data_IF_175781603758
#
_entry.id   IF_175781603758
#
_cell.length_a   1.000
_cell.length_b   1.000
_cell.length_c   1.000
_cell.angle_alpha   90.00
_cell.angle_beta   90.00
_cell.angle_gamma   90.00
#
_symmetry.space_group_name_H-M   'P 1'
#
loop_
_entity.id
_entity.type
_entity.pdbx_description
1 polymer ?
#
# COMPACT_ATOMS: atom_id res chain seq x y z
N UNK A 1 -60.29 75.53 -45.23
CA UNK A 1 -59.13 75.45 -44.60
C UNK A 1 -58.47 74.50 -43.17
N UNK A 2 -58.37 73.14 -42.98
CA UNK A 2 -57.67 72.75 -42.00
C UNK A 2 -56.63 73.04 -41.29
N UNK A 3 -56.78 72.97 -40.01
CA UNK A 3 -55.25 73.03 -39.13
C UNK A 3 -54.63 71.35 -38.93
N UNK A 4 -53.37 71.60 -39.00
CA UNK A 4 -52.60 70.83 -39.10
C UNK A 4 -52.35 70.42 -37.62
N UNK A 5 -52.23 69.68 -36.72
CA UNK A 5 -52.08 68.71 -35.81
C UNK A 5 -50.53 68.30 -36.09
N UNK A 6 -49.93 68.42 -34.90
CA UNK A 6 -48.56 67.79 -35.30
C UNK A 6 -48.03 66.61 -33.81
N UNK A 7 -48.08 65.63 -34.07
CA UNK A 7 -47.96 64.43 -33.57
C UNK A 7 -46.32 64.17 -32.81
N UNK A 8 -46.14 64.48 -31.32
CA UNK A 8 -45.26 63.81 -30.81
C UNK A 8 -44.68 62.71 -30.55
N UNK A 9 -43.94 62.48 -31.32
CA UNK A 9 -43.41 61.00 -31.21
C UNK A 9 -42.33 60.70 -29.75
N UNK A 10 -43.29 59.91 -28.59
CA UNK A 10 -42.14 59.98 -27.30
C UNK A 10 -41.11 58.73 -27.55
N UNK A 11 -39.85 59.08 -27.28
CA UNK A 11 -38.80 58.47 -28.04
C UNK A 11 -39.04 57.42 -26.34
N UNK A 12 -39.41 55.95 -25.73
CA UNK A 12 -38.48 55.74 -25.08
C UNK A 12 -37.29 55.12 -24.92
N UNK A 13 -36.34 55.29 -24.14
CA UNK A 13 -34.96 54.41 -23.99
C UNK A 13 -35.25 53.68 -22.52
N UNK A 14 -35.05 51.76 -23.65
CA UNK A 14 -35.45 51.27 -22.73
C UNK A 14 -33.63 50.60 -22.29
N UNK A 15 -33.62 51.01 -21.26
CA UNK A 15 -31.95 51.01 -20.67
C UNK A 15 -31.90 49.24 -20.20
N UNK A 16 -31.13 48.61 -21.21
CA UNK A 16 -30.76 47.34 -21.33
C UNK A 16 -29.57 47.08 -19.94
N UNK A 17 -30.04 46.63 -18.93
CA UNK A 17 -29.24 46.57 -17.64
C UNK A 17 -28.59 45.18 -17.94
N UNK A 18 -27.03 45.17 -18.79
CA UNK A 18 -26.37 43.92 -19.00
C UNK A 18 -25.82 43.87 -17.31
N UNK A 19 -26.54 42.61 -16.69
CA UNK A 19 -25.90 41.95 -15.72
C UNK A 19 -24.80 41.03 -16.09
N UNK A 20 -23.64 41.76 -15.82
CA UNK A 20 -22.67 40.54 -16.00
C UNK A 20 -22.26 39.54 -14.61
N UNK A 21 -22.38 38.62 -15.11
CA UNK A 21 -22.38 37.41 -13.99
C UNK A 21 -20.71 37.46 -14.08
N UNK A 22 -19.94 37.74 -13.08
CA UNK A 22 -18.26 37.36 -13.01
C UNK A 22 -18.56 35.89 -12.55
N UNK A 23 -18.38 34.38 -13.59
CA UNK A 23 -18.27 33.47 -12.96
C UNK A 23 -16.90 33.50 -12.37
N UNK A 24 -16.71 33.44 -10.72
CA UNK A 24 -16.02 33.16 -10.11
C UNK A 24 -15.03 31.60 -10.64
N UNK A 25 -13.92 31.95 -10.72
CA UNK A 25 -13.16 30.63 -10.83
C UNK A 25 -13.44 29.64 -10.24
N UNK A 26 -14.14 28.55 -10.52
CA UNK A 26 -14.22 27.36 -9.87
C UNK A 26 -13.31 26.33 -9.62
N UNK A 27 -12.14 27.03 -8.68
CA UNK A 27 -11.14 25.80 -8.38
C UNK A 27 -11.66 24.84 -7.74
N UNK A 28 -11.35 23.79 -8.90
CA UNK A 28 -11.30 22.54 -8.39
C UNK A 28 -11.14 22.14 -7.24
N UNK A 29 -11.95 21.69 -6.34
CA UNK A 29 -11.44 21.16 -4.66
C UNK A 29 -9.93 20.42 -5.12
N UNK A 30 -8.76 20.43 -4.12
CA UNK A 30 -7.63 19.79 -4.19
C UNK A 30 -7.70 18.68 -3.88
N UNK A 31 -7.47 17.59 -4.71
CA UNK A 31 -7.62 16.51 -4.05
C UNK A 31 -6.39 15.57 -3.77
N UNK A 32 -6.69 14.49 -2.68
CA UNK A 32 -5.63 14.13 -1.70
C UNK A 32 -5.71 12.69 -2.73
N UNK A 33 -4.80 12.31 -2.98
CA UNK A 33 -4.12 11.14 -3.89
C UNK A 33 -3.51 10.08 -2.88
N UNK A 34 -4.17 8.73 -2.93
CA UNK A 34 -3.62 7.89 -1.99
C UNK A 34 -3.16 6.63 -2.69
N UNK A 35 -2.39 5.96 -2.50
CA UNK A 35 -1.87 4.73 -3.21
C UNK A 35 -1.07 3.82 -2.45
N UNK A 36 -0.71 2.73 -2.70
CA UNK A 36 -0.47 1.41 -2.28
C UNK A 36 0.42 0.98 -3.19
N UNK A 37 1.67 0.13 -2.23
CA UNK A 37 1.99 -1.35 -2.83
C UNK A 37 1.12 -2.06 -3.78
N UNK A 38 1.36 -2.68 -4.76
CA UNK A 38 0.54 -3.91 -5.08
C UNK A 38 0.71 -5.05 -4.67
N UNK A 39 0.43 -5.07 -3.44
CA UNK A 39 1.24 -6.62 -2.85
C UNK A 39 -0.12 -7.91 -2.57
N UNK A 40 -1.03 -7.63 -3.02
CA UNK A 40 -2.01 -8.37 -3.38
C UNK A 40 -2.68 -8.29 -4.64
N UNK A 41 -3.78 -9.33 -5.13
CA UNK A 41 -4.97 -9.19 -6.16
C UNK A 41 -5.52 -7.80 -6.45
N UNK A 42 -5.33 -6.89 -7.70
CA UNK A 42 -5.54 -6.03 -8.15
C UNK A 42 -6.96 -5.34 -7.63
N UNK A 43 -7.56 -6.04 -8.51
CA UNK A 43 -9.25 -5.90 -7.55
C UNK A 43 -9.56 -6.09 -6.15
N UNK A 44 -8.92 -6.87 -5.23
CA UNK A 44 -9.14 -6.48 -3.81
C UNK A 44 -8.52 -5.04 -3.17
N UNK A 45 -7.22 -4.67 -3.91
CA UNK A 45 -6.73 -3.72 -3.70
C UNK A 45 -7.42 -2.45 -4.24
N UNK A 46 -8.39 -2.52 -5.38
CA UNK A 46 -9.34 -1.61 -5.62
C UNK A 46 -10.36 -1.70 -5.20
N UNK A 47 -10.91 -2.42 -4.78
CA UNK A 47 -11.99 -2.35 -3.21
C UNK A 47 -11.76 -1.49 -2.26
N UNK A 48 -10.38 -2.15 -1.54
CA UNK A 48 -10.08 -1.87 -0.75
C UNK A 48 -9.64 -0.41 -0.13
N UNK A 49 -9.15 0.26 -1.12
CA UNK A 49 -8.50 1.61 -1.13
C UNK A 49 -9.71 2.60 -1.60
N UNK A 50 -10.67 2.15 -2.75
CA UNK A 50 -11.63 2.45 -2.96
C UNK A 50 -12.94 3.19 -1.69
N UNK A 51 -13.18 1.74 -1.19
CA UNK A 51 -13.66 1.94 0.61
C UNK A 51 -13.00 3.14 1.75
N UNK A 52 -11.41 2.72 1.25
CA UNK A 52 -10.84 4.16 2.00
C UNK A 52 -10.95 5.70 1.68
N UNK A 53 -10.58 5.35 0.36
CA UNK A 53 -10.90 7.17 0.02
C UNK A 53 -12.07 7.50 0.22
N UNK A 54 -13.05 6.92 0.11
CA UNK A 54 -14.86 7.91 0.54
C UNK A 54 -14.36 7.54 2.01
N UNK A 55 -14.14 6.56 2.81
CA UNK A 55 -14.41 6.88 3.83
C UNK A 55 -13.34 8.21 4.21
N UNK A 56 -12.13 8.52 4.22
CA UNK A 56 -10.90 9.59 4.33
C UNK A 56 -12.27 11.10 3.85
N UNK A 57 -12.29 10.93 2.67
CA UNK A 57 -12.97 11.89 2.02
C UNK A 57 -14.25 12.12 3.13
N UNK A 58 -14.99 11.81 3.48
CA UNK A 58 -15.66 12.13 4.07
C UNK A 58 -15.18 12.71 5.84
N UNK A 59 -14.37 12.45 6.30
CA UNK A 59 -13.76 12.77 7.71
C UNK A 59 -12.61 13.65 7.09
N UNK A 60 -12.10 13.95 6.13
CA UNK A 60 -11.42 15.05 6.13
C UNK A 60 -12.36 16.19 5.26
N UNK A 61 -13.23 16.16 4.80
CA UNK A 61 -14.09 17.25 3.50
C UNK A 61 -13.38 17.53 2.83
N UNK A 62 -12.45 17.06 2.08
CA UNK A 62 -11.57 16.82 0.81
C UNK A 62 -11.76 16.02 -0.08
N UNK A 63 -11.68 16.10 -1.43
CA UNK A 63 -11.73 14.53 -2.71
C UNK A 63 -10.28 13.86 -2.26
N UNK A 64 -10.77 12.59 -2.05
CA UNK A 64 -9.77 11.78 -1.96
C UNK A 64 -10.10 10.44 -3.07
N UNK A 65 -8.96 10.37 -3.69
CA UNK A 65 -8.57 9.10 -4.61
C UNK A 65 -7.66 8.44 -4.74
N UNK A 66 -7.96 7.00 -4.61
CA UNK A 66 -6.73 6.00 -5.18
C UNK A 66 -6.21 5.95 -6.07
N UNK A 67 -5.04 6.37 -6.59
CA UNK A 67 -4.39 5.78 -8.17
C UNK A 67 -3.65 4.63 -7.55
N UNK A 68 -3.78 3.69 -8.15
CA UNK A 68 -3.48 1.90 -8.57
C UNK A 68 -1.94 2.38 -9.04
N UNK A 69 -0.85 1.78 -8.64
CA UNK A 69 0.48 1.31 -9.65
C UNK A 69 1.02 0.49 -9.86
N UNK A 70 1.47 0.28 -10.70
CA UNK A 70 1.92 -1.04 -11.35
C UNK A 70 2.58 -1.91 -11.02
N UNK A 71 3.67 -1.89 -9.66
CA UNK A 71 4.99 -2.37 -9.41
C UNK A 71 5.46 -1.99 -8.11
N UNK A 72 6.01 -2.00 -7.08
CA UNK A 72 6.90 -1.62 -5.91
C UNK A 72 7.36 -0.43 -5.96
N UNK A 73 7.96 -0.37 -7.21
CA UNK A 73 9.10 0.71 -7.58
C UNK A 73 8.41 1.92 -7.81
N UNK A 74 6.91 1.49 -8.94
CA UNK A 74 6.48 2.49 -9.44
C UNK A 74 5.59 3.38 -8.12
N UNK A 75 5.13 2.80 -7.13
CA UNK A 75 4.91 3.40 -5.65
C UNK A 75 5.91 4.33 -5.43
N UNK A 76 6.84 3.95 -4.99
CA UNK A 76 8.02 4.70 -4.14
C UNK A 76 8.55 5.98 -5.40
N UNK A 77 8.20 5.77 -6.62
CA UNK A 77 8.83 6.95 -7.71
C UNK A 77 7.27 7.84 -7.98
N UNK A 78 6.23 7.50 -7.66
CA UNK A 78 5.25 8.33 -7.85
C UNK A 78 5.19 9.15 -6.90
N UNK A 79 5.59 8.53 -5.43
CA UNK A 79 5.53 9.37 -4.17
C UNK A 79 6.48 10.02 -3.94
N UNK A 80 7.88 10.24 -4.51
CA UNK A 80 8.88 11.35 -4.64
C UNK A 80 8.40 12.26 -5.63
N UNK A 81 7.78 11.79 -6.69
CA UNK A 81 7.85 12.73 -7.72
C UNK A 81 6.47 13.72 -7.34
N UNK A 82 5.54 13.37 -6.05
CA UNK A 82 4.19 13.85 -5.78
C UNK A 82 3.27 13.39 -6.95
N UNK A 83 3.21 12.42 -7.41
CA UNK A 83 1.75 11.71 -7.93
C UNK A 83 1.09 11.13 -7.31
N UNK A 84 1.30 10.54 -5.93
CA UNK A 84 1.33 10.32 -4.79
C UNK A 84 1.00 10.90 -3.60
N UNK A 85 -0.09 11.18 -3.04
CA UNK A 85 0.41 12.40 -1.38
C UNK A 85 0.22 11.37 0.33
N UNK A 86 -0.63 10.51 0.22
CA UNK A 86 -0.45 9.24 1.36
C UNK A 86 -0.29 7.89 0.66
N UNK A 87 0.59 6.75 1.04
CA UNK A 87 0.75 5.57 0.36
C UNK A 87 1.16 4.48 1.62
N UNK A 88 0.12 3.55 1.22
CA UNK A 88 0.38 2.20 2.29
C UNK A 88 1.65 1.57 1.50
N UNK A 89 2.65 1.79 2.61
CA UNK A 89 3.92 0.62 2.09
C UNK A 89 4.34 -0.24 2.64
N UNK A 90 4.86 -1.23 2.30
CA UNK A 90 6.02 -2.01 3.32
C UNK A 90 7.01 -1.39 4.34
N UNK A 91 7.53 -2.21 4.78
CA UNK A 91 8.69 -1.47 5.56
C UNK A 91 10.02 -0.94 4.68
N UNK A 92 10.09 -1.73 4.00
CA UNK A 92 11.33 -1.65 3.05
C UNK A 92 11.39 -0.28 2.50
N UNK A 93 9.68 -0.65 1.27
CA UNK A 93 9.45 0.63 0.42
C UNK A 93 9.18 1.72 1.26
N UNK A 94 8.66 1.82 2.27
CA UNK A 94 8.55 2.94 3.13
C UNK A 94 9.74 3.77 3.54
N UNK A 95 10.79 3.08 4.26
CA UNK A 95 12.06 3.60 4.15
C UNK A 95 12.63 4.14 3.28
N UNK A 96 12.30 3.16 1.66
CA UNK A 96 13.27 3.79 0.62
C UNK A 96 12.30 5.46 0.14
N UNK A 97 10.99 5.33 0.23
CA UNK A 97 10.41 6.53 0.14
C UNK A 97 10.72 7.38 1.19
N UNK A 98 10.87 7.41 2.40
CA UNK A 98 11.27 8.50 2.97
C UNK A 98 12.72 8.91 2.69
N UNK A 99 13.47 8.20 2.66
CA UNK A 99 15.27 8.80 2.27
C UNK A 99 15.21 9.65 1.25
N UNK A 100 14.24 8.95 0.30
CA UNK A 100 14.14 10.07 -1.37
C UNK A 100 12.79 10.98 -1.72
N UNK A 101 12.50 11.15 -0.01
CA UNK A 101 11.58 12.53 -0.05
C UNK A 101 11.67 13.10 1.54
N UNK A 102 12.63 13.76 1.66
CA UNK A 102 12.74 14.63 3.21
C UNK A 102 11.67 15.11 3.20
N UNK A 103 11.02 14.89 4.86
CA UNK A 103 10.12 15.85 5.28
C UNK A 103 9.07 14.80 5.11
N UNK A 104 9.19 13.63 4.51
CA UNK A 104 8.07 11.90 4.57
C UNK A 104 7.90 11.91 5.68
N UNK A 105 6.34 11.86 6.16
CA UNK A 105 5.87 11.43 7.86
C UNK A 105 5.42 10.30 7.64
N UNK A 106 5.92 9.17 8.75
CA UNK A 106 5.02 8.00 8.72
C UNK A 106 3.58 8.19 10.11
N UNK A 107 2.68 8.17 9.53
CA UNK A 107 1.21 8.37 10.77
C UNK A 107 0.93 6.97 11.26
N UNK A 108 1.03 5.86 10.45
CA UNK A 108 -0.47 5.03 11.23
C UNK A 108 0.02 3.39 10.76
N UNK A 109 0.24 2.76 11.51
CA UNK A 109 0.28 0.72 11.08
C UNK A 109 -1.19 0.39 11.56
N UNK A 110 -1.08 -0.70 11.00
CA UNK A 110 -1.54 -1.59 11.42
C UNK A 110 -1.88 -2.60 12.94
N UNK A 111 -2.23 -3.01 13.56
CA UNK A 111 -1.89 -3.26 14.83
C UNK A 111 -1.10 -4.73 14.55
N UNK A 112 -1.52 -5.44 14.16
CA UNK A 112 -0.12 -6.55 13.81
C UNK A 112 0.90 -6.09 12.82
N UNK A 113 0.88 -5.04 12.37
CA UNK A 113 1.97 -4.52 11.44
C UNK A 113 3.10 -4.27 12.91
N UNK A 114 3.10 -4.13 13.88
CA UNK A 114 3.99 -3.97 15.16
C UNK A 114 4.52 -5.14 15.16
N UNK A 115 4.19 -6.67 15.06
CA UNK A 115 4.64 -7.90 15.24
C UNK A 115 4.42 -8.65 14.28
N UNK A 116 4.54 -8.40 13.02
CA UNK A 116 4.70 -8.96 11.61
C UNK A 116 5.40 -10.31 11.48
N UNK A 117 5.06 -10.54 10.89
CA UNK A 117 5.83 -12.59 10.07
C UNK A 117 5.42 -12.47 8.64
N UNK A 118 6.96 -13.20 8.07
CA UNK A 118 6.59 -14.08 7.00
C UNK A 118 6.37 -15.22 7.08
N UNK A 119 5.40 -16.35 6.18
CA UNK A 119 5.91 -17.51 5.74
C UNK A 119 6.37 -18.28 5.02
N UNK A 120 7.24 -19.25 5.17
CA UNK A 120 7.50 -19.96 4.15
C UNK A 120 6.13 -21.20 3.94
N UNK A 121 6.69 -20.78 2.53
CA UNK A 121 5.35 -21.98 1.98
C UNK A 121 5.96 -23.35 1.18
N UNK A 122 5.61 -24.41 1.37
CA UNK A 122 6.09 -25.55 0.52
C UNK A 122 4.72 -26.24 -0.39
N UNK A 123 4.71 -26.76 -1.58
CA UNK A 123 4.44 -27.85 -2.15
C UNK A 123 4.57 -28.78 -1.91
N UNK A 124 3.03 -29.65 -1.06
CA UNK A 124 3.37 -31.06 -0.51
C UNK A 124 3.84 -31.84 -1.49
N UNK A 125 4.58 -31.72 -2.54
CA UNK A 125 5.47 -32.66 -3.33
C UNK A 125 6.71 -32.91 -3.19
N UNK A 126 6.63 -31.35 -2.75
CA UNK A 126 8.21 -31.24 -2.19
C UNK A 126 9.22 -32.49 -1.57
N UNK A 127 8.50 -32.62 -0.76
CA UNK A 127 8.60 -33.67 0.38
C UNK A 127 8.87 -32.99 1.57
N UNK A 128 9.39 -31.46 1.72
CA UNK A 128 10.08 -30.70 3.14
C UNK A 128 9.05 -30.94 3.81
N UNK A 129 9.70 -30.82 5.26
CA UNK A 129 8.88 -31.05 6.12
C UNK A 129 9.03 -29.96 7.17
N UNK A 130 8.17 -29.25 7.97
CA UNK A 130 8.40 -28.45 8.95
C UNK A 130 9.77 -28.02 9.76
N UNK A 131 10.06 -26.80 9.44
CA UNK A 131 11.54 -26.72 9.79
C UNK A 131 11.02 -25.49 11.06
N UNK A 132 12.07 -25.98 12.42
CA UNK A 132 11.40 -25.74 13.67
C UNK A 132 12.67 -24.42 14.14
N UNK A 133 13.62 -24.20 13.17
CA UNK A 133 15.07 -23.28 13.63
C UNK A 133 15.47 -22.27 12.38
N UNK A 134 15.80 -21.12 12.54
CA UNK A 134 16.81 -20.67 11.46
C UNK A 134 17.86 -21.58 10.34
N UNK A 135 18.42 -22.19 11.44
CA UNK A 135 19.40 -23.61 10.58
C UNK A 135 18.70 -24.53 10.04
N UNK A 136 17.70 -24.44 9.92
CA UNK A 136 16.98 -25.63 9.42
C UNK A 136 16.09 -24.95 8.42
N UNK A 137 16.23 -23.61 7.82
CA UNK A 137 16.31 -23.37 6.34
C UNK A 137 17.32 -23.85 5.49
N UNK A 138 18.54 -24.04 5.64
CA UNK A 138 19.69 -24.82 4.62
C UNK A 138 18.69 -26.39 4.35
N UNK A 139 17.50 -26.42 4.31
CA UNK A 139 16.87 -28.04 4.02
C UNK A 139 16.42 -27.29 2.81
N UNK A 140 16.38 -26.18 2.36
CA UNK A 140 15.71 -25.37 1.08
C UNK A 140 16.93 -25.42 0.49
N UNK A 141 18.05 -25.28 0.37
CA UNK A 141 18.96 -25.53 -1.07
C UNK A 141 18.83 -26.28 -1.79
N UNK A 142 19.05 -25.80 -2.98
CA UNK A 142 18.74 -26.94 -4.64
C UNK A 142 17.27 -26.74 -4.98
N UNK A 143 15.97 -26.11 -3.43
CA UNK A 143 15.25 -25.89 -4.23
C UNK A 143 14.92 -24.93 -5.19
N UNK A 144 13.68 -25.27 -6.16
CA UNK A 144 12.99 -23.80 -6.43
C UNK A 144 12.57 -22.99 -5.91
N UNK A 145 13.04 -21.53 -5.41
CA UNK A 145 12.42 -20.92 -4.47
C UNK A 145 12.19 -19.48 -5.32
N UNK A 146 10.75 -19.25 -4.78
CA UNK A 146 10.21 -17.94 -5.41
C UNK A 146 10.04 -17.02 -3.88
N UNK A 147 10.65 -15.83 -3.80
CA UNK A 147 10.27 -14.43 -3.38
C UNK A 147 8.61 -14.07 -3.80
N UNK A 148 8.45 -13.12 -3.50
CA UNK A 148 6.98 -11.98 -3.71
C UNK A 148 8.06 -11.17 -4.41
N UNK A 149 7.37 -9.83 -4.18
CA UNK A 149 8.34 -8.72 -5.29
C UNK A 149 9.63 -8.61 -4.98
N UNK A 150 10.36 -8.15 -5.52
CA UNK A 150 11.99 -7.73 -4.91
C UNK A 150 12.14 -6.73 -3.87
N UNK A 151 10.80 -5.79 -4.22
CA UNK A 151 11.15 -4.92 -3.03
C UNK A 151 9.97 -5.06 -2.20
N UNK A 152 9.51 -6.51 -1.55
CA UNK A 152 9.02 -6.58 -0.92
C UNK A 152 9.58 -6.86 0.60
N UNK A 153 9.15 -6.09 1.55
CA UNK A 153 9.59 -6.43 3.13
C UNK A 153 9.29 -8.00 3.84
N UNK A 154 8.45 -8.80 3.90
CA UNK A 154 7.76 -10.13 3.90
C UNK A 154 7.95 -11.02 3.18
N UNK A 155 7.78 -10.53 1.32
CA UNK A 155 7.97 -11.41 0.60
C UNK A 155 9.07 -11.85 0.11
N UNK A 156 10.51 -10.40 0.29
CA UNK A 156 12.03 -11.05 0.06
C UNK A 156 12.61 -10.37 1.04
N UNK A 157 12.91 -9.36 1.50
CA UNK A 157 13.81 -8.76 2.51
C UNK A 157 13.53 -9.41 3.71
N UNK A 158 13.19 -9.68 4.56
CA UNK A 158 13.20 -10.13 5.69
C UNK A 158 13.01 -11.94 5.70
N UNK A 159 12.92 -12.57 4.89
CA UNK A 159 12.73 -13.92 3.94
C UNK A 159 14.20 -14.42 4.08
N UNK A 160 15.01 -13.42 2.81
CA UNK A 160 16.56 -13.37 2.39
C UNK A 160 17.13 -13.39 3.69
N UNK A 161 17.09 -12.48 4.97
CA UNK A 161 17.90 -12.23 5.74
C UNK A 161 17.76 -13.89 6.38
N UNK A 162 16.69 -13.94 6.85
CA UNK A 162 17.06 -15.55 7.26
C UNK A 162 17.14 -16.48 6.95
N UNK A 163 17.04 -16.10 5.55
CA UNK A 163 18.06 -17.30 4.73
C UNK A 163 19.43 -17.27 5.15
N UNK A 164 20.13 -16.37 5.04
CA UNK A 164 21.29 -16.14 5.49
C UNK A 164 21.79 -15.99 6.62
N UNK A 165 21.07 -15.88 7.91
CA UNK A 165 21.45 -16.30 8.79
C UNK A 165 21.67 -17.72 9.07
N UNK A 166 20.62 -18.45 8.08
CA UNK A 166 21.34 -19.82 8.04
C UNK A 166 22.53 -20.53 7.27
N UNK A 167 22.37 -19.37 6.73
CA UNK A 167 23.71 -19.97 5.93
C UNK A 167 23.66 -19.89 4.38
N UNK A 168 22.26 -19.76 3.95
CA UNK A 168 22.00 -20.29 2.94
C UNK A 168 21.75 -19.02 1.83
N UNK A 169 22.47 -19.02 0.88
CA UNK A 169 22.34 -17.67 -0.34
C UNK A 169 21.27 -17.61 -1.43
N UNK A 170 20.99 -17.12 -1.95
CA UNK A 170 20.15 -17.25 -3.29
C UNK A 170 20.57 -17.73 -4.59
N UNK A 171 22.28 -17.86 -4.61
CA UNK A 171 22.58 -18.82 -5.66
C UNK A 171 23.06 -20.04 -5.16
N UNK A 172 21.89 -20.69 -4.47
CA UNK A 172 22.11 -22.06 -3.68
C UNK A 172 20.72 -22.84 -3.95
N UNK A 173 19.74 -21.80 -4.64
CA UNK A 173 18.42 -22.47 -5.17
C UNK A 173 18.73 -22.99 -6.71
N UNK A 174 18.04 -24.11 -6.80
CA UNK A 174 17.80 -24.07 -7.99
C UNK A 174 17.85 -23.69 -8.94
N UNK A 175 18.95 -24.10 -10.25
CA UNK A 175 19.43 -23.07 -10.92
C UNK A 175 19.94 -21.86 -10.97
N UNK A 176 21.03 -21.54 -10.05
CA UNK A 176 21.92 -20.71 -8.79
C UNK A 176 20.95 -19.33 -8.71
N UNK A 177 19.76 -19.22 -8.51
CA UNK A 177 19.13 -18.12 -8.17
C UNK A 177 17.35 -18.38 -7.92
N UNK A 178 16.81 -17.65 -6.82
CA UNK A 178 15.45 -17.15 -6.52
C UNK A 178 14.63 -16.59 -8.18
N UNK A 179 13.32 -17.33 -7.76
CA UNK A 179 12.29 -16.36 -8.70
C UNK A 179 11.69 -15.37 -7.70
N UNK A 180 11.17 -14.55 -8.88
CA UNK A 180 9.85 -13.30 -8.04
C UNK A 180 8.68 -13.73 -8.78
N UNK A 181 7.84 -13.48 -7.83
CA UNK A 181 6.21 -14.33 -8.29
C UNK A 181 6.05 -12.54 -8.25
N UNK A 182 6.18 -11.61 -7.96
CA UNK A 182 5.40 -10.15 -7.97
C UNK A 182 4.74 -9.83 -6.80
N UNK A 183 3.70 -10.63 -6.31
CA UNK A 183 2.77 -10.06 -5.12
C UNK A 183 2.94 -11.46 -4.29
N UNK A 184 1.87 -11.40 -3.37
CA UNK A 184 1.88 -12.37 -2.34
C UNK A 184 0.69 -13.31 -2.62
N UNK A 185 -0.33 -13.14 -3.46
CA UNK A 185 -1.27 -13.96 -3.89
C UNK A 185 -0.63 -14.99 -5.32
N UNK A 186 0.12 -14.49 -6.02
CA UNK A 186 1.03 -15.02 -7.12
C UNK A 186 2.14 -16.27 -6.31
N UNK A 187 2.40 -15.47 -5.05
CA UNK A 187 3.40 -16.07 -4.55
C UNK A 187 2.72 -17.69 -3.91
N UNK A 188 1.78 -17.59 -3.10
CA UNK A 188 1.03 -18.37 -3.25
C UNK A 188 0.49 -19.45 -4.63
N UNK A 189 0.12 -18.99 -5.78
CA UNK A 189 -0.73 -19.63 -6.68
C UNK A 189 0.66 -20.59 -7.89
N UNK A 190 2.17 -19.62 -7.47
CA UNK A 190 3.22 -20.29 -8.09
C UNK A 190 3.64 -21.75 -7.46
N UNK A 191 3.73 -21.64 -5.98
CA UNK A 191 3.98 -23.09 -4.99
C UNK A 191 3.07 -23.70 -4.92
N UNK A 192 1.66 -23.37 -4.96
CA UNK A 192 0.66 -24.29 -4.95
C UNK A 192 0.25 -25.40 -6.62
N UNK A 193 0.78 -24.73 -7.85
CA UNK A 193 0.91 -25.18 -8.98
C UNK A 193 1.66 -25.81 -9.37
N UNK A 194 3.38 -25.80 -8.15
CA UNK A 194 4.42 -26.54 -8.11
C UNK A 194 5.40 -26.25 -9.00
N UNK A 195 5.26 -24.77 -9.86
CA UNK A 195 5.83 -24.05 -10.53
C UNK A 195 7.57 -23.80 -9.57
N UNK A 196 6.98 -23.31 -8.30
CA UNK A 196 8.22 -23.71 -7.39
C UNK A 196 8.06 -24.37 -6.10
N UNK A 197 8.67 -25.00 -5.70
CA UNK A 197 8.67 -26.18 -4.49
C UNK A 197 8.36 -25.49 -3.35
N UNK A 198 8.96 -24.19 -3.11
CA UNK A 198 8.81 -22.91 -1.91
C UNK A 198 8.55 -21.76 -2.35
N UNK A 199 8.17 -21.32 -1.11
CA UNK A 199 7.97 -19.53 -1.60
C UNK A 199 7.90 -18.94 -0.14
N UNK A 200 8.17 -17.39 -0.10
CA UNK A 200 7.69 -16.67 0.62
C UNK A 200 6.82 -15.56 1.06
N UNK A 201 6.13 -15.04 1.51
CA UNK A 201 4.79 -14.47 1.69
C UNK A 201 5.04 -13.88 2.94
N UNK A 202 4.04 -12.91 3.11
CA UNK A 202 3.30 -11.75 4.34
C UNK A 202 2.54 -13.59 4.88
N UNK A 203 1.85 -13.48 6.35
CA UNK A 203 1.36 -14.50 6.26
C UNK A 203 -0.10 -13.94 6.78
N UNK A 204 -0.22 -12.68 7.04
CA UNK A 204 -1.66 -12.27 6.61
C UNK A 204 -2.15 -12.76 5.66
N UNK A 205 -1.74 -12.19 4.04
CA UNK A 205 -2.18 -12.70 2.88
C UNK A 205 -2.60 -14.01 2.67
N UNK A 206 -1.28 -14.96 3.36
CA UNK A 206 -1.53 -16.13 3.49
C UNK A 206 -2.95 -16.33 4.24
N UNK A 207 -3.05 -15.90 5.77
CA UNK A 207 -4.12 -16.49 6.22
C UNK A 207 -5.82 -16.00 5.94
N UNK A 208 -5.44 -15.14 5.44
CA UNK A 208 -6.74 -14.89 4.54
C UNK A 208 -7.25 -15.44 3.18
N UNK A 209 -6.41 -15.49 2.47
CA UNK A 209 -6.71 -16.72 1.56
C UNK A 209 -6.80 -18.19 1.86
N UNK A 210 -6.44 -18.68 2.73
CA UNK A 210 -6.66 -19.56 3.52
C UNK A 210 -8.43 -19.84 4.05
N UNK A 211 -8.43 -18.83 4.64
CA UNK A 211 -10.08 -18.86 5.02
C UNK A 211 -11.02 -17.90 4.19
N UNK A 212 -10.18 -17.53 2.96
CA UNK A 212 -11.39 -17.44 2.01
C UNK A 212 -11.40 -18.49 0.88
N UNK A 213 -10.65 -19.69 1.21
CA UNK A 213 -10.92 -21.24 0.27
C UNK A 213 -9.91 -21.36 -0.96
N UNK A 214 -9.20 -19.41 -1.04
CA UNK A 214 -8.05 -19.72 -2.15
C UNK A 214 -7.05 -20.27 -2.25
N UNK A 215 -6.90 -21.37 -0.99
CA UNK A 215 -5.46 -22.27 -1.08
C UNK A 215 -6.00 -23.65 -0.45
N UNK A 216 -5.54 -24.33 -1.53
CA UNK A 216 -5.42 -26.02 -1.46
C UNK A 216 -4.53 -26.59 -0.65
N UNK A 217 -5.07 -26.96 0.71
CA UNK A 217 -4.31 -27.70 1.74
C UNK A 217 -3.44 -28.89 1.53
N UNK A 218 -4.22 -29.58 0.06
CA UNK A 218 -3.59 -30.80 0.05
C UNK A 218 -2.35 -30.34 -1.18
N UNK A 219 -2.21 -29.19 -1.66
CA UNK A 219 -1.04 -28.79 -2.42
C UNK A 219 -0.33 -28.07 -1.83
N UNK A 220 -0.37 -27.88 -0.94
CA UNK A 220 0.46 -26.27 -0.56
C UNK A 220 0.44 -26.33 1.35
N UNK A 221 1.47 -26.29 1.70
CA UNK A 221 1.55 -25.92 3.28
C UNK A 221 2.66 -24.75 3.94
N UNK A 222 2.31 -24.65 4.67
CA UNK A 222 3.29 -23.49 5.94
C UNK A 222 4.41 -25.07 6.22
N UNK A 223 5.78 -24.45 5.81
CA UNK A 223 6.74 -25.11 6.53
C UNK A 223 7.60 -24.48 7.79
N UNK A 224 7.65 -23.16 7.81
CA UNK A 224 8.13 -21.58 8.54
C UNK A 224 8.21 -20.67 8.74
N UNK A 225 7.83 -20.04 9.61
CA UNK A 225 7.38 -18.62 10.32
C UNK A 225 8.23 -17.92 10.98
N UNK A 226 8.56 -16.90 10.40
CA UNK A 226 9.72 -16.24 10.89
C UNK A 226 9.51 -15.47 12.03
N UNK A 227 11.03 -15.05 12.86
CA UNK A 227 10.65 -13.69 14.02
C UNK A 227 9.85 -12.69 13.59
N UNK A 228 9.42 -11.87 14.61
CA UNK A 228 8.52 -10.71 14.38
C UNK A 228 9.46 -10.11 14.16
N UNK A 229 8.86 -8.65 13.58
CA UNK A 229 9.73 -7.26 12.98
C UNK A 229 8.25 -6.76 12.39
N UNK A 230 8.84 -5.24 12.31
CA UNK A 230 7.64 -4.14 11.73
C UNK A 230 7.57 -3.94 10.29
N UNK A 231 6.11 -4.42 9.69
CA UNK A 231 6.19 -4.20 8.24
C UNK A 231 5.24 -2.69 7.85
N UNK A 232 4.17 -2.56 7.39
CA UNK A 232 3.25 -2.11 6.59
C UNK A 232 3.34 -0.49 7.25
N UNK A 233 3.13 0.13 6.98
CA UNK A 233 2.83 2.11 7.49
C UNK A 233 2.58 2.67 6.43
N UNK A 234 1.17 3.56 7.04
CA UNK A 234 1.26 4.58 6.10
C UNK A 234 2.17 5.61 6.08
N UNK A 235 2.66 6.25 5.05
CA UNK A 235 3.81 7.36 4.83
C UNK A 235 2.92 8.82 4.31
N UNK A 236 2.63 9.90 4.49
CA UNK A 236 2.43 11.12 3.95
C UNK A 236 3.46 12.38 3.38
N UNK A 237 3.72 12.16 2.42
CA UNK A 237 4.22 13.17 1.75
C UNK A 237 4.60 14.74 2.60
N UNK A 238 5.61 15.39 2.33
CA UNK A 238 5.27 17.18 2.95
C UNK A 238 4.97 18.12 1.91
N UNK A 239 4.11 19.09 2.58
CA UNK A 239 3.57 19.56 2.38
C UNK A 239 2.04 19.67 1.89
N UNK A 240 1.65 18.66 3.12
CA UNK A 240 0.11 18.62 2.99
C UNK A 240 -0.40 19.72 3.69
N UNK A 241 0.35 20.57 4.63
CA UNK A 241 -0.41 21.46 5.09
C UNK A 241 -0.44 22.70 3.96
N UNK A 242 0.31 22.81 3.73
CA UNK A 242 0.35 24.28 2.76
C UNK A 242 -1.17 23.99 1.57
N UNK A 243 -1.19 22.69 0.94
CA UNK A 243 -2.25 22.53 0.03
C UNK A 243 -3.83 22.48 0.63
N UNK A 244 -3.79 21.44 1.87
CA UNK A 244 -4.86 21.48 2.37
C UNK A 244 -5.53 22.40 3.98
N UNK A 245 -4.70 23.46 3.97
CA UNK A 245 -4.46 23.92 5.52
C UNK A 245 -3.98 23.51 6.01
N UNK A 246 -3.74 24.63 7.05
CA UNK A 246 -2.88 24.13 8.21
C UNK A 246 -3.31 22.59 9.68
N UNK A 247 -2.36 22.33 9.94
CA UNK A 247 -3.09 20.92 10.28
C UNK A 247 -3.38 19.83 9.87
N UNK A 248 -3.49 19.86 8.63
CA UNK A 248 -3.81 18.76 7.99
C UNK A 248 -3.50 17.49 8.24
N UNK A 249 -1.87 17.38 8.39
CA UNK A 249 -0.95 16.11 8.10
C UNK A 249 -1.81 15.25 9.51
N UNK A 250 -1.96 16.06 11.16
CA UNK A 250 -2.39 15.68 12.08
C UNK A 250 -3.64 15.43 11.77
N UNK A 251 -4.66 15.94 11.43
CA UNK A 251 -5.92 15.45 10.70
C UNK A 251 -6.33 14.18 10.13
N UNK A 252 -5.42 13.88 9.18
CA UNK A 252 -4.97 13.10 8.37
C UNK A 252 -4.43 11.62 8.84
N UNK A 253 -3.73 12.14 10.08
CA UNK A 253 -3.39 10.56 10.99
C UNK A 253 -4.36 10.38 12.07
N UNK A 254 -5.69 11.45 12.37
CA UNK A 254 -6.24 11.51 13.36
C UNK A 254 -7.59 10.22 12.36
N UNK A 255 -7.82 10.47 11.37
CA UNK A 255 -8.50 10.19 10.24
C UNK A 255 -8.62 8.49 10.21
N UNK A 256 -7.24 8.59 10.17
CA UNK A 256 -6.78 7.09 9.84
C UNK A 256 -6.77 5.79 11.27
N UNK A 257 -6.52 6.53 12.04
CA UNK A 257 -6.71 6.44 13.51
C UNK A 257 -8.09 6.08 14.16
N UNK A 258 -8.86 6.59 13.49
CA UNK A 258 -10.18 7.13 13.96
C UNK A 258 -11.24 5.94 13.26
N UNK A 259 -10.40 5.24 11.97
CA UNK A 259 -11.36 4.12 11.40
C UNK A 259 -12.16 3.15 12.44
N UNK A 260 -13.48 3.12 12.79
CA UNK A 260 -14.24 2.36 13.44
C UNK A 260 -14.42 0.78 13.05
N UNK A 261 -14.80 -0.20 13.84
CA UNK A 261 -15.53 -1.59 12.77
C UNK A 261 -16.91 -1.40 12.92
N UNK A 262 -17.17 -0.07 12.82
CA UNK A 262 -18.55 0.05 11.93
C UNK A 262 -18.36 0.91 10.70
N UNK A 263 -19.74 0.77 10.46
CA UNK A 263 -20.32 0.90 8.66
C UNK A 263 -19.09 0.32 7.80
N UNK A 264 -18.76 1.60 6.74
CA UNK A 264 -17.75 1.26 5.47
C UNK A 264 -16.61 0.84 6.48
N UNK A 265 -16.07 1.17 7.64
CA UNK A 265 -14.41 1.40 8.32
C UNK A 265 -14.41 0.50 8.84
N UNK A 266 -15.65 -0.75 9.28
CA UNK A 266 -15.65 -2.35 9.64
C UNK A 266 -15.12 -2.90 7.93
N UNK A 267 -15.68 -2.89 7.16
CA UNK A 267 -15.20 -3.70 5.90
C UNK A 267 -13.71 -3.10 5.49
N UNK A 268 -13.51 -2.10 5.70
CA UNK A 268 -11.86 -1.21 5.48
C UNK A 268 -11.12 -2.02 6.44
N UNK A 269 -11.02 -2.23 7.94
CA UNK A 269 -10.49 -2.95 8.41
C UNK A 269 -10.43 -4.53 8.31
N UNK A 270 -11.41 -5.26 7.70
CA UNK A 270 -11.35 -6.80 8.02
C UNK A 270 -10.56 -6.60 6.44
N UNK A 271 -11.10 -5.80 5.36
CA UNK A 271 -9.79 -6.19 4.14
C UNK A 271 -8.46 -5.53 4.25
N UNK A 272 -8.24 -4.79 5.56
CA UNK A 272 -7.03 -4.80 5.55
C UNK A 272 -5.89 -5.79 6.56
N UNK A 273 -7.33 -6.75 7.69
CA UNK A 273 -7.04 -7.73 8.14
C UNK A 273 -6.21 -7.54 9.54
N UNK A 274 -7.19 -6.07 9.92
CA UNK A 274 -6.76 -5.26 11.06
C UNK A 274 -8.27 -5.13 11.69
N UNK A 275 -7.79 -5.16 13.47
CA UNK A 275 -8.92 -4.46 14.41
C UNK A 275 -9.16 -3.18 14.48
N UNK A 276 -7.89 -2.66 14.44
CA UNK A 276 -7.33 -1.09 13.78
C UNK A 276 -6.04 -0.48 13.47
N UNK A 277 -6.10 0.65 13.31
CA UNK A 277 -5.11 1.46 13.15
C UNK A 277 -4.27 2.04 14.17
N UNK A 278 -2.91 1.67 14.58
CA UNK A 278 -2.65 2.43 15.86
C UNK A 278 -1.31 3.34 15.34
N UNK A 279 -0.80 4.43 15.95
CA UNK A 279 0.39 5.55 15.77
C UNK A 279 1.25 4.76 15.36
N UNK A 280 2.26 4.69 14.44
CA UNK A 280 3.87 4.74 13.78
C UNK A 280 4.87 5.58 13.63
N UNK A 281 5.73 5.69 14.53
CA UNK A 281 7.11 6.34 13.73
C UNK A 281 8.17 5.80 12.90
N UNK A 282 8.47 6.70 12.37
CA UNK A 282 10.14 6.49 11.41
C UNK A 282 11.51 5.46 12.10
N UNK A 283 11.30 5.58 13.37
CA UNK A 283 12.32 4.67 14.73
C UNK A 283 11.73 3.45 14.59
N UNK A 284 10.58 2.90 14.39
CA UNK A 284 10.06 1.78 14.67
C UNK A 284 10.87 0.96 13.20
N UNK A 285 10.82 1.53 12.23
CA UNK A 285 11.60 0.77 10.77
C UNK A 285 12.83 0.93 10.92
N UNK A 286 14.15 1.39 11.85
CA UNK A 286 15.35 1.40 11.83
C UNK A 286 15.71 -0.19 11.61
N UNK A 287 15.40 -1.26 11.89
CA UNK A 287 15.73 -2.61 11.95
C UNK A 287 15.77 -2.92 10.12
N UNK A 288 14.19 -2.38 10.00
CA UNK A 288 14.38 -2.60 8.44
C UNK A 288 15.31 -2.01 7.53
N UNK A 289 15.66 -0.95 8.00
CA UNK A 289 16.69 -0.03 7.32
C UNK A 289 18.34 -0.75 7.21
N UNK A 290 18.16 -1.29 8.10
CA UNK A 290 20.26 -1.84 8.41
C UNK A 290 19.86 -3.23 8.01
N UNK A 291 18.63 -3.98 7.45
CA UNK A 291 18.84 -5.06 7.32
C UNK A 291 19.09 -4.62 5.73
N UNK A 292 17.74 -3.62 5.26
CA UNK A 292 17.83 -3.12 3.71
C UNK A 292 19.61 -2.72 3.27
N UNK A 293 20.39 -2.18 4.22
CA UNK A 293 21.88 -1.69 3.79
C UNK A 293 22.19 -2.94 3.93
N UNK A 294 22.32 -3.79 4.85
CA UNK A 294 23.16 -5.08 5.00
C UNK A 294 22.95 -5.75 3.44
N UNK A 295 21.82 -5.77 2.87
CA UNK A 295 21.29 -6.67 1.85
C UNK A 295 21.22 -5.81 0.37
N UNK A 296 21.86 -4.48 0.59
CA UNK A 296 21.76 -3.98 -0.98
C UNK A 296 20.79 -3.10 -1.52
N UNK A 297 19.78 -3.27 -0.52
CA UNK A 297 18.16 -2.45 -1.18
C UNK A 297 18.09 -1.53 -0.59
N UNK A 298 18.86 -0.83 0.29
CA UNK A 298 19.17 0.49 0.53
C UNK A 298 20.18 1.15 0.29
N UNK A 299 20.92 2.02 -0.39
CA UNK A 299 21.56 2.79 -0.57
C UNK A 299 22.38 3.72 0.65
#
# INVERSE_FOLDING_TARGET
MPARERGAVAFSLALFGILSTTALPSWAAETLRIGAIPDQNPEKLNRLYGLLAKELSQKLNVPVRYIPVSNYPASVSAFRTGGLDLVWFGGLTGVQARLQTPGAVVLAQRDIDAKFRSVFIANTKSGLQPISSIQGLKSLQGQRFSFGSESSTSGRLMPQHFLQQAGLKPSQFAGGKAGFSGSHDATIAVVQSGSYEVGALNEQVWNSNLKNGKVDTSKVKVIWRTPTYVDYHWVARPGLDKRFGTGFTTKLQQALLGIQPSGNGKTVLELFGAEKFIPASSSQYRAIETVGRQLGKIR
#
